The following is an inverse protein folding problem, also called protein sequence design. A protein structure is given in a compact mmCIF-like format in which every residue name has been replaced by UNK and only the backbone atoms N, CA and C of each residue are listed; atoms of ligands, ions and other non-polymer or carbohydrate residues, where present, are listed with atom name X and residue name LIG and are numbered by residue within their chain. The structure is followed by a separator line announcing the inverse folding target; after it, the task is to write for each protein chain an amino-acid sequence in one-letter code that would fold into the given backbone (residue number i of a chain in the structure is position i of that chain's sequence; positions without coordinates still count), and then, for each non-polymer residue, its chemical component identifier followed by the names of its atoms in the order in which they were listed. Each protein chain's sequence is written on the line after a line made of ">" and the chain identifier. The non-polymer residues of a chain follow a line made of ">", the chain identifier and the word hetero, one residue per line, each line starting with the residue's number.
data_IF_361179520511
#
_entry.id   IF_361179520511
#
_cell.length_a   1.000
_cell.length_b   1.000
_cell.length_c   1.000
_cell.angle_alpha   90.00
_cell.angle_beta   90.00
_cell.angle_gamma   90.00
#
_symmetry.space_group_name_H-M   'P 1'
#
loop_
_entity.id
_entity.type
_entity.pdbx_description
1 polymer ?
#
# COMPACT_ATOMS: atom_id res chain seq x y z
N UNK A 1 -40.60 -51.18 -21.54
CA UNK A 1 -40.22 -50.14 -19.80
C UNK A 1 -40.36 -51.13 -18.95
N UNK A 2 -39.31 -50.71 -17.92
CA UNK A 2 -39.91 -51.24 -16.59
C UNK A 2 -39.71 -50.31 -15.26
N UNK A 3 -40.65 -50.05 -14.38
CA UNK A 3 -41.27 -48.66 -13.78
C UNK A 3 -40.35 -49.26 -12.43
N UNK A 4 -39.42 -47.74 -11.65
CA UNK A 4 -38.89 -47.71 -10.40
C UNK A 4 -39.45 -46.92 -9.91
N UNK A 5 -40.53 -47.06 -8.87
CA UNK A 5 -41.07 -46.02 -8.24
C UNK A 5 -40.75 -46.50 -6.63
N UNK A 6 -40.19 -45.52 -5.85
CA UNK A 6 -40.24 -45.25 -4.09
C UNK A 6 -41.40 -44.56 -3.44
N UNK A 7 -41.51 -45.38 -2.20
CA UNK A 7 -42.73 -45.03 -1.67
C UNK A 7 -42.10 -44.10 -0.14
N UNK A 8 -42.76 -42.64 -0.20
CA UNK A 8 -42.19 -41.95 1.36
C UNK A 8 -43.94 -41.30 1.55
N UNK A 9 -44.34 -41.12 2.44
CA UNK A 9 -45.82 -41.10 2.61
C UNK A 9 -46.57 -39.98 2.48
N UNK A 10 -46.69 -39.41 1.78
CA UNK A 10 -47.40 -38.61 1.45
C UNK A 10 -46.80 -37.48 -0.41
N UNK A 11 -46.59 -38.19 -1.22
CA UNK A 11 -46.35 -37.98 -2.42
C UNK A 11 -45.89 -38.35 -3.28
N UNK A 12 -46.52 -39.18 -4.66
CA UNK A 12 -46.47 -40.10 -5.58
C UNK A 12 -45.52 -39.37 -6.76
N UNK A 13 -44.34 -40.01 -7.17
CA UNK A 13 -43.59 -39.43 -8.55
C UNK A 13 -42.95 -40.58 -8.94
N UNK A 14 -43.54 -41.26 -10.36
CA UNK A 14 -42.79 -41.71 -10.97
C UNK A 14 -42.36 -41.45 -12.65
N UNK A 15 -41.21 -41.98 -12.98
CA UNK A 15 -40.26 -41.60 -14.15
C UNK A 15 -40.43 -42.73 -15.19
N UNK A 16 -40.55 -41.63 -16.42
CA UNK A 16 -40.90 -42.85 -17.74
C UNK A 16 -39.33 -42.74 -18.44
N UNK A 17 -38.87 -44.22 -18.51
CA UNK A 17 -37.65 -44.11 -19.70
C UNK A 17 -37.97 -44.22 -21.36
N UNK A 18 -37.51 -43.64 -21.88
CA UNK A 18 -37.72 -43.95 -23.48
C UNK A 18 -36.86 -44.79 -24.15
N UNK A 19 -37.23 -45.80 -24.36
CA UNK A 19 -35.98 -46.16 -25.36
C UNK A 19 -36.87 -46.39 -26.92
N UNK A 20 -35.80 -45.31 -28.23
CA UNK A 20 -36.12 -45.53 -29.56
C UNK A 20 -35.55 -46.63 -29.83
N UNK A 21 -35.79 -47.79 -31.00
CA UNK A 21 -34.99 -48.70 -32.23
C UNK A 21 -33.80 -47.79 -32.48
N UNK A 22 -33.78 -48.72 -33.14
CA UNK A 22 -32.29 -49.02 -34.55
C UNK A 22 -32.72 -48.52 -35.86
N UNK A 23 -32.43 -48.46 -36.61
CA UNK A 23 -32.08 -49.05 -38.18
C UNK A 23 -30.48 -48.61 -38.69
N UNK A 24 -30.29 -49.93 -39.32
CA UNK A 24 -28.58 -49.95 -39.75
C UNK A 24 -28.85 -50.15 -41.17
N UNK A 25 -28.14 -49.55 -41.77
CA UNK A 25 -27.70 -49.77 -43.05
C UNK A 25 -26.38 -48.98 -43.71
N UNK A 26 -25.05 -50.01 -44.12
CA UNK A 26 -23.57 -49.60 -44.38
C UNK A 26 -23.65 -49.23 -45.89
N UNK A 27 -22.88 -48.61 -46.07
CA UNK A 27 -21.56 -48.44 -47.22
C UNK A 27 -20.87 -47.57 -47.18
N UNK A 28 -19.43 -48.03 -47.57
CA UNK A 28 -18.26 -47.50 -47.27
C UNK A 28 -18.39 -46.23 -48.40
N UNK A 29 -17.67 -45.08 -48.32
CA UNK A 29 -16.63 -44.57 -48.82
C UNK A 29 -16.02 -43.23 -48.32
N UNK A 30 -14.76 -43.12 -48.44
CA UNK A 30 -14.05 -42.35 -48.37
C UNK A 30 -14.42 -40.67 -49.05
N UNK A 31 -14.81 -39.29 -48.75
CA UNK A 31 -13.95 -38.61 -49.05
C UNK A 31 -13.52 -37.41 -48.13
N UNK A 32 -11.94 -36.69 -48.12
CA UNK A 32 -11.38 -35.93 -47.24
C UNK A 32 -12.19 -34.72 -47.30
N UNK A 33 -11.68 -34.05 -46.25
CA UNK A 33 -11.61 -32.50 -45.73
C UNK A 33 -13.08 -32.39 -44.63
N UNK A 34 -12.37 -32.23 -43.46
CA UNK A 34 -13.18 -31.68 -42.71
C UNK A 34 -12.45 -32.10 -41.26
N UNK A 35 -11.12 -31.46 -41.28
CA UNK A 35 -9.84 -30.87 -40.28
C UNK A 35 -9.81 -29.55 -39.79
N UNK A 36 -9.79 -29.44 -38.84
CA UNK A 36 -9.44 -27.73 -37.77
C UNK A 36 -10.59 -27.17 -37.45
N UNK A 37 -11.49 -27.35 -36.04
CA UNK A 37 -11.03 -26.28 -35.45
C UNK A 37 -11.94 -26.81 -34.23
N UNK A 38 -11.52 -27.23 -33.18
CA UNK A 38 -11.87 -27.42 -32.10
C UNK A 38 -11.21 -27.92 -30.72
N UNK A 39 -10.03 -27.40 -30.89
CA UNK A 39 -8.40 -27.67 -29.97
C UNK A 39 -8.46 -26.41 -29.36
N UNK A 40 -9.26 -25.17 -28.65
CA UNK A 40 -8.42 -24.21 -27.92
C UNK A 40 -8.68 -25.05 -26.46
N UNK A 41 -7.76 -25.44 -26.11
CA UNK A 41 -7.40 -25.82 -24.66
C UNK A 41 -7.04 -24.49 -24.10
N UNK A 42 -8.03 -23.85 -23.18
CA UNK A 42 -7.44 -22.97 -22.37
C UNK A 42 -6.00 -23.31 -21.82
N UNK A 43 -5.52 -22.65 -22.24
CA UNK A 43 -3.97 -22.63 -21.29
C UNK A 43 -4.42 -21.15 -20.60
N UNK A 44 -4.68 -21.75 -19.10
CA UNK A 44 -4.51 -20.96 -18.04
C UNK A 44 -3.16 -20.63 -18.06
N UNK A 45 -2.54 -19.61 -18.57
CA UNK A 45 -0.79 -19.79 -18.54
C UNK A 45 -0.97 -19.02 -16.92
N UNK A 46 -0.59 -20.21 -16.03
CA UNK A 46 0.33 -19.70 -15.04
C UNK A 46 1.64 -18.96 -15.48
N UNK A 47 1.81 -17.90 -15.35
CA UNK A 47 2.41 -17.03 -15.94
C UNK A 47 3.75 -17.53 -14.30
N UNK A 48 4.57 -18.50 -15.10
CA UNK A 48 5.89 -18.37 -14.03
C UNK A 48 6.53 -17.32 -14.24
N UNK A 49 6.37 -16.65 -13.28
CA UNK A 49 7.37 -15.13 -13.09
C UNK A 49 8.80 -15.99 -13.24
N UNK A 50 9.23 -15.61 -14.30
CA UNK A 50 10.96 -16.04 -14.75
C UNK A 50 11.33 -15.41 -13.61
N UNK A 51 12.16 -16.90 -12.63
CA UNK A 51 13.07 -16.60 -11.17
C UNK A 51 14.30 -15.55 -11.61
N UNK A 52 13.94 -14.24 -11.52
CA UNK A 52 14.61 -12.94 -11.67
C UNK A 52 14.65 -12.36 -10.21
N UNK A 53 16.14 -11.94 -9.91
CA UNK A 53 16.28 -11.36 -8.59
C UNK A 53 16.04 -9.84 -9.02
N UNK A 54 14.54 -9.53 -9.00
CA UNK A 54 14.07 -8.13 -8.79
C UNK A 54 14.77 -7.30 -7.42
N UNK A 55 15.44 -6.11 -7.83
CA UNK A 55 16.01 -5.28 -6.60
C UNK A 55 14.69 -4.36 -6.36
N UNK A 56 13.75 -3.95 -6.69
CA UNK A 56 12.74 -3.39 -6.24
C UNK A 56 11.38 -3.66 -6.69
N UNK A 57 10.44 -3.01 -6.57
CA UNK A 57 9.06 -3.28 -7.38
C UNK A 57 8.81 -2.45 -8.30
N UNK A 58 9.53 -1.13 -8.10
CA UNK A 58 9.67 -0.76 -10.03
C UNK A 58 10.23 -1.64 -10.90
N UNK A 59 11.32 -2.71 -10.70
CA UNK A 59 12.09 -3.23 -11.27
C UNK A 59 11.45 -4.14 -11.74
N UNK A 60 10.16 -5.38 -11.34
CA UNK A 60 9.13 -6.26 -11.25
C UNK A 60 8.24 -5.29 -12.18
N UNK A 61 7.52 -3.82 -11.93
CA UNK A 61 6.70 -3.23 -12.77
C UNK A 61 6.92 -3.13 -14.10
N UNK A 62 8.12 -2.74 -14.71
CA UNK A 62 8.76 -2.29 -15.77
C UNK A 62 8.87 -3.53 -16.44
N UNK A 63 9.67 -4.76 -15.76
CA UNK A 63 9.85 -5.83 -16.79
C UNK A 63 8.47 -6.78 -17.39
N UNK A 64 7.49 -6.63 -16.02
CA UNK A 64 5.95 -7.35 -16.59
C UNK A 64 5.41 -6.45 -17.33
N UNK A 65 5.92 -5.64 -18.32
CA UNK A 65 4.95 -4.07 -18.94
C UNK A 65 3.76 -3.68 -17.85
N UNK A 66 4.21 -3.34 -16.79
CA UNK A 66 2.87 -2.77 -16.04
C UNK A 66 1.85 -3.77 -15.67
N UNK A 67 2.08 -5.10 -16.03
CA UNK A 67 0.83 -5.85 -15.66
C UNK A 67 0.89 -6.70 -14.60
N UNK A 68 2.24 -6.61 -13.74
CA UNK A 68 2.37 -7.36 -12.53
C UNK A 68 1.07 -6.64 -11.52
N UNK A 69 0.62 -7.56 -10.64
CA UNK A 69 -0.62 -7.15 -9.70
C UNK A 69 0.21 -6.69 -8.50
N UNK A 70 -0.32 -5.88 -7.92
CA UNK A 70 -0.06 -5.55 -6.59
C UNK A 70 -0.45 -6.66 -5.84
N UNK A 71 0.95 -6.64 -4.32
CA UNK A 71 0.67 -7.74 -3.61
C UNK A 71 2.44 -7.78 -2.77
N UNK A 72 2.21 -8.78 -2.33
CA UNK A 72 3.51 -9.29 -1.11
C UNK A 72 4.66 -9.84 -2.30
N UNK A 73 6.00 -9.56 -2.38
CA UNK A 73 6.84 -9.63 -3.54
C UNK A 73 8.54 -9.79 -2.53
N UNK A 74 9.30 -10.64 -2.93
CA UNK A 74 10.47 -11.21 -1.94
C UNK A 74 11.59 -10.56 -3.49
N UNK A 75 12.59 -9.07 -2.77
CA UNK A 75 13.20 -8.08 -3.58
C UNK A 75 14.49 -8.06 -2.92
N UNK A 76 15.26 -7.76 -3.88
CA UNK A 76 16.88 -8.33 -3.63
C UNK A 76 17.46 -6.48 -3.73
N UNK A 77 17.11 -5.39 -2.71
CA UNK A 77 17.79 -3.94 -3.44
C UNK A 77 19.04 -4.19 -3.04
N UNK A 78 20.09 -4.72 -2.59
CA UNK A 78 21.03 -5.06 -2.27
C UNK A 78 21.74 -6.35 -2.84
N UNK A 79 23.48 -6.24 -3.95
CA UNK A 79 23.65 -7.43 -4.21
C UNK A 79 24.16 -8.47 -3.06
N UNK A 80 24.45 -7.89 -2.04
CA UNK A 80 24.97 -8.77 -1.11
C UNK A 80 24.66 -8.74 0.28
N UNK A 81 23.24 -8.94 0.28
CA UNK A 81 22.66 -8.47 1.15
C UNK A 81 21.12 -9.64 1.52
N UNK A 82 20.54 -9.63 2.34
CA UNK A 82 19.42 -10.90 2.57
C UNK A 82 18.00 -10.25 1.78
N UNK A 83 17.67 -10.89 1.16
CA UNK A 83 16.18 -10.30 0.12
C UNK A 83 15.23 -10.37 1.55
N UNK A 84 14.53 -9.22 1.12
CA UNK A 84 13.30 -8.70 1.83
C UNK A 84 11.67 -8.83 1.31
N UNK A 85 11.04 -9.12 2.10
CA UNK A 85 9.45 -8.95 1.52
C UNK A 85 8.97 -7.73 1.87
N UNK A 86 8.35 -7.38 0.92
CA UNK A 86 7.71 -5.75 0.06
C UNK A 86 6.30 -6.26 0.40
N UNK A 87 5.25 -5.02 0.04
CA UNK A 87 4.23 -5.22 -0.58
C UNK A 87 4.45 -3.89 -1.83
N UNK A 88 4.35 -4.57 -2.81
CA UNK A 88 4.46 -3.95 -4.08
C UNK A 88 3.25 -3.36 -4.62
N UNK A 89 2.81 -2.30 -4.69
CA UNK A 89 1.47 -1.23 -5.44
C UNK A 89 1.89 -0.96 -6.75
N UNK A 90 1.52 -1.77 -7.78
CA UNK A 90 1.75 -2.01 -8.76
C UNK A 90 0.85 -0.94 -10.21
N UNK A 91 -0.23 -0.62 -9.25
CA UNK A 91 -1.70 -0.27 -10.20
C UNK A 91 -1.76 1.86 -9.68
N UNK A 92 -1.04 1.55 -8.65
CA UNK A 92 -1.86 2.95 -7.99
C UNK A 92 -0.82 4.52 -8.15
N UNK A 93 -1.23 5.35 -9.21
CA UNK A 93 -0.29 6.62 -9.48
C UNK A 93 1.20 6.13 -10.63
N UNK A 94 0.88 5.20 -11.54
CA UNK A 94 1.88 4.90 -12.02
C UNK A 94 2.43 3.70 -11.78
N UNK A 95 2.25 3.01 -10.50
CA UNK A 95 2.62 1.44 -10.04
C UNK A 95 4.40 2.01 -9.54
N UNK A 96 4.65 0.38 -9.34
CA UNK A 96 6.21 0.33 -8.91
C UNK A 96 6.29 0.90 -7.31
N UNK A 97 5.65 0.67 -6.49
CA UNK A 97 5.93 1.66 -5.60
C UNK A 97 6.18 0.12 -4.22
N UNK A 98 7.56 0.38 -3.61
CA UNK A 98 7.67 -0.59 -2.78
C UNK A 98 7.58 0.04 -0.93
N UNK A 99 6.36 -0.88 -0.42
CA UNK A 99 5.90 -0.36 0.77
C UNK A 99 6.75 -1.17 2.10
N UNK A 100 7.36 -0.16 2.73
CA UNK A 100 8.41 -0.66 3.59
C UNK A 100 7.97 -1.84 4.67
N UNK A 101 8.12 -2.79 5.10
CA UNK A 101 7.71 -3.37 6.27
C UNK A 101 7.87 -2.79 7.79
N UNK A 102 7.31 -3.11 8.92
CA UNK A 102 7.42 -3.04 10.40
C UNK A 102 9.05 -3.33 10.26
N UNK A 103 9.36 -4.66 9.96
CA UNK A 103 10.37 -5.59 10.41
C UNK A 103 11.77 -4.76 9.63
N UNK A 104 11.57 -3.80 8.68
CA UNK A 104 12.90 -3.19 8.14
C UNK A 104 13.81 -2.60 9.54
N UNK A 105 12.81 -1.76 10.45
CA UNK A 105 13.76 -1.16 11.31
C UNK A 105 14.78 -1.93 12.14
N UNK A 106 14.66 -3.43 12.05
CA UNK A 106 15.78 -3.83 13.12
C UNK A 106 16.68 -4.24 12.08
N UNK A 107 16.55 -4.33 10.67
CA UNK A 107 17.57 -4.32 9.59
C UNK A 107 19.17 -3.36 10.21
N UNK A 108 20.10 -4.62 9.85
CA UNK A 108 21.16 -3.18 10.13
C UNK A 108 21.85 -2.88 8.86
N UNK A 109 21.26 -3.24 7.60
CA UNK A 109 21.28 -2.63 6.41
C UNK A 109 20.38 -2.07 6.03
N UNK A 110 19.41 -1.28 6.88
CA UNK A 110 18.07 -1.06 6.56
C UNK A 110 17.83 0.12 5.77
N UNK A 111 18.64 1.20 6.12
CA UNK A 111 19.04 2.35 5.39
C UNK A 111 19.29 2.73 4.16
N UNK A 112 20.70 1.46 3.95
CA UNK A 112 20.38 1.45 2.58
C UNK A 112 20.09 0.41 1.61
N UNK A 113 19.14 0.12 2.27
CA UNK A 113 17.87 -0.86 1.77
C UNK A 113 17.05 0.82 0.93
N UNK A 114 16.50 1.25 1.42
CA UNK A 114 15.90 2.68 1.58
C UNK A 114 16.61 3.18 0.88
N UNK A 115 17.96 3.22 0.46
CA UNK A 115 18.17 4.49 -0.44
C UNK A 115 18.79 3.99 -1.76
N UNK A 116 18.84 2.55 -1.57
CA UNK A 116 18.24 1.63 -2.87
C UNK A 116 17.09 1.84 -3.39
N UNK A 117 16.03 1.84 -2.90
CA UNK A 117 14.87 1.63 -3.21
C UNK A 117 14.15 2.86 -3.58
N UNK A 118 14.75 4.37 -2.75
CA UNK A 118 14.14 5.60 -2.92
C UNK A 118 14.84 6.53 -3.71
N UNK A 119 14.17 6.13 -5.03
CA UNK A 119 15.47 7.19 -6.01
C UNK A 119 14.60 8.49 -6.57
N UNK A 120 12.80 8.31 -6.76
CA UNK A 120 11.88 8.93 -7.19
C UNK A 120 11.76 9.87 -5.65
N UNK A 121 12.63 10.56 -5.27
CA UNK A 121 12.82 11.23 -3.85
C UNK A 121 10.95 12.32 -4.01
N UNK A 122 10.51 12.93 -5.11
CA UNK A 122 9.58 13.84 -4.98
C UNK A 122 8.72 12.87 -4.89
N UNK A 123 8.02 11.72 -5.09
CA UNK A 123 6.57 10.74 -5.02
C UNK A 123 6.86 9.96 -3.68
N UNK A 124 6.31 10.10 -2.88
CA UNK A 124 6.07 9.12 -1.47
C UNK A 124 4.71 8.99 -1.49
N UNK A 125 3.91 7.87 -1.64
CA UNK A 125 2.65 6.91 -1.92
C UNK A 125 2.53 6.43 -0.10
N UNK A 126 1.72 7.22 0.15
CA UNK A 126 1.02 6.77 1.98
C UNK A 126 -0.51 5.90 1.74
N UNK A 127 -0.19 5.05 2.30
CA UNK A 127 -1.79 4.07 2.67
C UNK A 127 -2.34 4.21 4.20
N UNK A 128 -3.56 4.55 3.96
CA UNK A 128 -3.89 5.17 5.52
C UNK A 128 -5.09 3.31 5.81
N UNK A 129 -5.22 3.31 6.97
CA UNK A 129 -6.33 2.00 6.91
C UNK A 129 -6.93 2.45 8.20
N UNK A 130 -8.19 2.39 7.91
CA UNK A 130 -9.22 2.21 8.81
C UNK A 130 -9.19 1.18 10.11
N UNK A 131 -9.64 1.72 11.30
CA UNK A 131 -9.50 0.98 12.53
C UNK A 131 -10.45 0.10 12.35
N UNK A 132 -11.83 -0.34 11.88
CA UNK A 132 -13.22 -0.56 12.33
C UNK A 132 -13.16 -1.78 11.12
N UNK A 133 -13.05 -1.52 9.65
CA UNK A 133 -13.33 -1.96 8.66
C UNK A 133 -11.66 -2.62 7.77
N UNK A 134 -10.78 -2.29 8.44
CA UNK A 134 -9.52 -2.33 7.91
C UNK A 134 -9.56 -1.31 6.09
N UNK A 135 -10.48 -1.06 5.58
CA UNK A 135 -10.40 -0.15 4.71
C UNK A 135 -9.31 0.48 4.30
N UNK A 136 -9.06 0.56 3.07
CA UNK A 136 -7.46 1.08 2.75
C UNK A 136 -7.86 2.52 1.88
N UNK A 137 -7.04 3.48 1.83
CA UNK A 137 -7.01 5.09 1.33
C UNK A 137 -5.66 5.25 1.03
N UNK A 138 -5.50 6.47 -0.44
CA UNK A 138 -3.83 6.58 -0.26
C UNK A 138 -4.12 7.76 -0.97
N UNK A 139 -3.07 8.19 -0.25
CA UNK A 139 -2.18 9.82 -0.73
C UNK A 139 -1.12 9.88 -1.20
N UNK A 140 -1.01 10.53 -2.67
CA UNK A 140 0.76 10.97 -2.90
C UNK A 140 1.13 11.77 -2.71
N UNK A 141 2.11 11.71 -1.70
CA UNK A 141 2.88 13.41 -1.01
C UNK A 141 3.63 13.57 -2.17
N UNK A 142 4.03 15.30 -2.64
CA UNK A 142 5.11 15.69 -3.19
C UNK A 142 5.09 17.37 -2.47
N UNK A 143 6.50 17.63 -2.94
CA UNK A 143 6.49 19.16 -2.25
C UNK A 143 6.25 19.78 -2.76
N UNK A 144 5.99 21.04 -1.67
CA UNK A 144 5.33 22.42 -1.97
C UNK A 144 5.97 23.11 -2.87
N UNK A 145 5.07 23.87 -3.81
CA UNK A 145 6.13 24.28 -5.15
C UNK A 145 6.64 25.10 -4.63
N UNK A 146 6.39 25.95 -3.44
CA UNK A 146 7.66 27.22 -2.81
C UNK A 146 8.75 26.29 -2.74
N UNK A 147 8.91 24.64 -2.26
CA UNK A 147 10.11 23.87 -2.05
C UNK A 147 10.28 22.74 -2.97
N UNK A 148 9.74 23.13 -3.97
CA UNK A 148 10.14 21.82 -4.78
C UNK A 148 11.92 22.03 -4.79
N UNK A 149 12.63 22.70 -4.71
CA UNK A 149 14.30 22.55 -4.56
C UNK A 149 14.46 21.58 -3.48
N UNK A 150 13.85 20.91 -2.61
CA UNK A 150 14.15 19.82 -1.60
C UNK A 150 13.56 18.76 -2.16
N UNK A 151 14.22 17.60 -1.97
CA UNK A 151 13.88 16.38 -1.91
C UNK A 151 12.90 15.63 -0.76
N UNK A 152 12.66 15.14 -1.15
CA UNK A 152 11.76 14.23 0.64
C UNK A 152 12.78 13.44 0.75
N UNK A 153 13.01 13.35 2.14
CA UNK A 153 14.39 11.62 3.00
C UNK A 153 13.52 11.61 3.86
N UNK A 154 13.85 10.03 3.35
CA UNK A 154 13.53 8.55 4.19
C UNK A 154 14.89 7.88 5.20
N UNK A 155 14.69 8.62 6.61
CA UNK A 155 15.61 7.78 7.55
C UNK A 155 15.01 6.85 8.11
N UNK A 156 15.89 5.60 9.07
CA UNK A 156 15.28 4.60 9.41
C UNK A 156 16.47 4.84 10.61
N UNK A 157 15.84 4.75 11.74
CA UNK A 157 15.71 4.95 13.34
C UNK A 157 16.68 6.40 13.43
N UNK A 158 16.40 7.45 12.63
CA UNK A 158 17.34 8.49 12.64
C UNK A 158 16.66 9.97 11.99
N UNK A 159 17.00 10.75 12.34
CA UNK A 159 15.88 12.15 11.98
C UNK A 159 17.17 13.28 11.99
N UNK A 160 18.51 12.54 11.15
CA UNK A 160 19.05 13.67 10.58
C UNK A 160 18.71 14.56 9.72
N UNK A 161 19.10 16.00 9.95
CA UNK A 161 19.05 17.17 9.30
C UNK A 161 17.16 17.51 9.50
N UNK A 162 16.93 16.96 10.44
CA UNK A 162 14.88 17.34 11.04
C UNK A 162 15.01 16.93 12.36
N UNK A 163 13.81 17.57 13.08
CA UNK A 163 13.71 17.22 14.42
C UNK A 163 13.48 16.19 14.78
N UNK A 164 13.66 15.74 16.51
CA UNK A 164 13.44 14.30 16.81
C UNK A 164 11.49 14.20 16.89
N UNK A 165 11.31 12.91 16.88
CA UNK A 165 9.99 12.53 16.76
C UNK A 165 9.45 12.75 18.58
N UNK A 166 8.12 12.67 18.61
CA UNK A 166 7.66 12.88 20.30
C UNK A 166 7.83 11.61 21.28
N UNK A 167 7.37 10.51 20.26
CA UNK A 167 7.26 8.83 20.56
C UNK A 167 8.43 8.36 20.46
N UNK A 168 9.68 9.00 20.23
CA UNK A 168 11.34 8.72 20.19
C UNK A 168 11.62 7.52 21.09
N UNK A 169 11.06 7.14 22.36
CA UNK A 169 11.21 6.39 22.80
C UNK A 169 10.63 4.65 22.42
N UNK A 170 10.04 4.87 21.29
CA UNK A 170 9.75 3.72 20.84
C UNK A 170 10.88 2.90 19.73
N UNK A 171 11.87 3.83 19.86
CA UNK A 171 13.35 3.71 19.49
C UNK A 171 13.20 3.16 18.29
N UNK A 172 12.47 2.29 17.37
CA UNK A 172 12.28 1.71 16.01
C UNK A 172 11.09 2.74 15.19
N UNK A 173 11.40 3.48 14.40
CA UNK A 173 10.73 4.02 13.63
C UNK A 173 11.41 4.16 11.91
N UNK A 174 10.49 4.77 10.76
CA UNK A 174 10.84 5.26 9.11
C UNK A 174 10.37 6.47 9.29
N UNK A 175 11.59 7.07 9.03
CA UNK A 175 10.95 8.74 9.13
C UNK A 175 11.11 9.11 7.89
N UNK A 176 10.15 10.30 7.64
CA UNK A 176 9.88 11.42 6.36
C UNK A 176 10.15 12.82 6.57
N UNK A 177 11.30 12.93 6.09
CA UNK A 177 11.23 15.12 6.56
C UNK A 177 10.68 15.25 5.23
N UNK A 178 10.14 16.52 5.21
CA UNK A 178 9.64 17.03 4.06
C UNK A 178 10.55 18.24 3.54
N UNK A 179 10.49 18.96 4.66
CA UNK A 179 11.31 20.44 4.75
C UNK A 179 12.98 20.42 5.42
N UNK A 180 13.89 20.51 5.12
CA UNK A 180 15.15 20.09 5.95
C UNK A 180 14.98 21.45 7.42
N UNK A 181 15.37 20.93 8.87
CA UNK A 181 15.38 22.00 9.60
C UNK A 181 15.78 23.53 9.40
N UNK A 182 17.24 23.70 8.91
CA UNK A 182 17.69 24.77 8.30
C UNK A 182 16.85 25.92 7.62
N UNK A 183 15.72 24.86 6.55
CA UNK A 183 14.73 26.15 5.98
C UNK A 183 12.79 25.98 6.74
N UNK A 184 12.54 24.62 7.34
CA UNK A 184 11.45 24.50 8.28
C UNK A 184 11.52 25.91 8.57
N UNK A 185 12.58 26.38 9.56
CA UNK A 185 12.63 27.14 10.83
C UNK A 185 11.94 28.94 10.37
N UNK A 186 11.83 29.08 9.04
CA UNK A 186 11.37 30.21 8.79
C UNK A 186 10.23 30.43 8.84
N UNK A 187 9.11 32.03 9.28
CA UNK A 187 8.70 32.37 9.74
C UNK A 187 7.53 32.77 7.79
N UNK A 188 7.28 31.20 7.32
CA UNK A 188 6.75 31.39 6.40
C UNK A 188 5.56 30.62 5.89
N UNK A 189 5.10 30.08 4.75
CA UNK A 189 3.52 29.38 4.53
C UNK A 189 4.45 28.31 4.08
N UNK A 190 4.07 27.04 4.18
CA UNK A 190 4.86 25.74 4.28
C UNK A 190 3.87 24.55 3.91
N UNK A 191 4.43 23.37 3.52
CA UNK A 191 3.57 22.07 3.16
C UNK A 191 3.86 21.21 2.72
N UNK A 192 3.06 20.71 1.39
CA UNK A 192 3.43 19.46 0.67
C UNK A 192 1.98 19.10 -0.30
N UNK A 193 2.19 18.86 -1.24
CA UNK A 193 0.71 18.43 -1.73
C UNK A 193 0.61 16.88 -1.16
N UNK A 194 -0.64 17.02 -1.10
CA UNK A 194 -1.55 15.70 -1.33
C UNK A 194 -2.41 15.56 -2.34
N UNK A 195 -2.58 14.12 -3.00
CA UNK A 195 -3.49 13.67 -4.26
C UNK A 195 -3.94 15.40 -4.98
N UNK A 196 -2.83 16.23 -5.55
CA UNK A 196 -3.30 17.27 -6.24
C UNK A 196 -3.82 18.54 -5.21
N UNK A 197 -3.52 18.43 -4.00
CA UNK A 197 -4.60 19.53 -3.12
C UNK A 197 -3.10 19.64 -2.42
N UNK A 198 -2.79 21.13 -2.29
CA UNK A 198 -2.24 22.17 -1.73
C UNK A 198 -2.68 21.93 0.43
N UNK A 199 -1.56 21.34 0.71
CA UNK A 199 -1.93 20.98 2.25
C UNK A 199 -0.71 21.91 2.66
N UNK A 200 -1.25 23.40 3.18
CA UNK A 200 -0.43 24.24 4.14
C UNK A 200 -0.67 24.70 4.95
N UNK A 201 0.37 25.32 5.86
CA UNK A 201 0.07 26.32 7.16
C UNK A 201 1.41 27.30 7.14
N UNK A 202 0.91 28.06 8.16
CA UNK A 202 2.05 29.20 8.67
C UNK A 202 2.89 28.36 9.74
N UNK A 203 4.27 28.31 9.75
CA UNK A 203 5.14 28.76 10.45
C UNK A 203 4.99 29.77 11.37
N UNK A 204 4.48 29.67 12.70
CA UNK A 204 4.11 31.00 12.91
C UNK A 204 5.05 31.11 14.32
N UNK A 205 6.14 30.20 14.81
CA UNK A 205 7.05 30.18 15.86
C UNK A 205 8.42 29.77 15.60
N UNK A 206 8.66 30.12 14.17
CA UNK A 206 10.21 29.36 13.80
C UNK A 206 10.46 27.94 14.38
N UNK A 207 9.60 27.06 14.76
CA UNK A 207 9.84 25.52 15.25
C UNK A 207 10.03 24.69 13.78
N UNK A 208 11.21 24.30 13.57
CA UNK A 208 11.63 23.52 12.28
C UNK A 208 10.75 22.19 12.22
N UNK A 209 9.68 21.73 12.88
CA UNK A 209 8.96 20.82 12.43
C UNK A 209 8.37 20.81 10.99
N UNK A 210 8.65 19.46 10.15
CA UNK A 210 8.03 19.28 8.71
C UNK A 210 8.34 17.66 8.72
N UNK A 211 7.53 17.19 9.11
CA UNK A 211 7.88 15.48 9.23
C UNK A 211 6.51 14.54 9.27
N UNK A 212 6.85 13.36 8.77
CA UNK A 212 6.11 12.12 9.59
C UNK A 212 7.03 11.08 10.23
N UNK A 213 6.30 10.37 11.11
CA UNK A 213 7.54 9.24 11.92
C UNK A 213 6.36 8.40 11.79
N UNK A 214 6.56 7.07 11.10
CA UNK A 214 6.17 5.53 10.76
C UNK A 214 6.66 4.32 12.57
N UNK A 215 6.14 4.59 13.11
CA UNK A 215 6.46 3.56 14.01
C UNK A 215 5.59 2.14 14.29
N UNK A 216 6.72 1.36 14.03
CA UNK A 216 6.23 0.25 14.24
C UNK A 216 5.25 -0.54 15.95
N UNK A 217 6.04 0.43 16.25
CA UNK A 217 5.52 -0.34 18.11
C UNK A 217 5.81 -1.88 18.26
N UNK A 218 6.61 -2.16 17.96
CA UNK A 218 7.12 -3.55 18.06
C UNK A 218 6.60 -4.31 19.88
N UNK A 219 7.27 -3.15 20.55
CA UNK A 219 7.00 -3.26 22.01
C UNK A 219 5.48 -3.24 22.49
N UNK A 220 4.59 -2.48 21.97
CA UNK A 220 2.87 -1.92 21.87
C UNK A 220 3.42 -1.25 22.91
N UNK A 221 4.00 -0.27 23.54
CA UNK A 221 3.97 0.89 23.86
C UNK A 221 2.80 1.89 23.57
N UNK A 222 2.21 2.54 24.93
CA UNK A 222 1.18 3.17 24.63
C UNK A 222 2.02 4.96 24.07
N UNK A 223 1.36 5.01 23.18
CA UNK A 223 1.71 6.53 22.28
C UNK A 223 2.23 7.92 23.28
N UNK A 224 3.03 8.83 23.35
CA UNK A 224 2.77 10.00 23.55
C UNK A 224 1.48 10.51 24.22
N UNK A 225 1.21 11.61 25.73
CA UNK A 225 0.21 12.04 25.95
C UNK A 225 0.86 13.49 25.50
N UNK A 226 1.47 13.86 24.50
CA UNK A 226 1.75 15.25 24.26
C UNK A 226 0.79 15.51 23.17
N UNK A 227 0.22 16.81 23.78
CA UNK A 227 -0.92 16.97 23.36
C UNK A 227 -2.39 16.90 23.02
N UNK A 228 -2.24 15.45 23.94
CA UNK A 228 -3.50 14.49 23.79
C UNK A 228 -4.49 14.88 24.89
N UNK A 229 -4.55 16.15 25.40
CA UNK A 229 -5.76 16.69 25.93
C UNK A 229 -6.45 18.23 25.22
N UNK A 230 -5.27 18.35 23.89
CA UNK A 230 -5.61 19.12 22.61
C UNK A 230 -5.79 18.28 21.35
N UNK A 231 -6.80 18.13 21.52
CA UNK A 231 -7.74 17.78 19.74
C UNK A 231 -8.07 18.55 18.96
N UNK A 232 -7.22 19.72 18.82
CA UNK A 232 -7.71 20.75 18.01
C UNK A 232 -7.08 20.16 16.05
N UNK A 233 -5.90 19.03 16.34
CA UNK A 233 -5.18 18.79 15.30
C UNK A 233 -5.80 17.85 14.85
N UNK A 234 -6.70 17.16 15.41
CA UNK A 234 -7.66 15.97 15.28
C UNK A 234 -8.94 15.93 14.32
N UNK A 235 -9.09 17.29 14.69
CA UNK A 235 -10.56 17.83 14.29
C UNK A 235 -10.53 19.10 12.67
N UNK A 236 -8.97 19.78 13.11
CA UNK A 236 -9.10 20.76 11.79
C UNK A 236 -7.36 20.80 11.75
N UNK A 237 -7.38 21.53 10.74
CA UNK A 237 -5.41 21.96 10.17
C UNK A 237 -4.96 21.14 9.36
N UNK A 238 -3.62 21.08 9.20
CA UNK A 238 -2.80 20.29 8.42
C UNK A 238 -3.37 18.87 8.47
N UNK A 239 -3.34 18.32 9.78
CA UNK A 239 -3.01 16.65 9.31
C UNK A 239 -4.53 16.57 9.13
N UNK A 240 -5.25 16.40 9.32
CA UNK A 240 -7.23 16.65 8.62
C UNK A 240 -6.97 17.42 7.47
N UNK A 241 -6.59 17.88 6.75
CA UNK A 241 -6.65 18.57 5.84
C UNK A 241 -6.28 17.42 4.81
N UNK A 242 -4.88 17.04 4.84
CA UNK A 242 -3.96 15.91 4.48
C UNK A 242 -5.13 14.80 4.16
N UNK A 243 -5.34 13.82 5.46
CA UNK A 243 -6.51 12.53 5.70
C UNK A 243 -7.53 13.01 4.29
N UNK A 244 -8.15 13.97 4.51
CA UNK A 244 -9.31 14.23 4.02
C UNK A 244 -9.20 14.40 2.20
N UNK A 245 -8.07 14.68 2.19
CA UNK A 245 -7.47 14.30 -0.04
C UNK A 245 -7.18 12.44 0.27
N UNK A 246 -7.50 11.90 0.93
CA UNK A 246 -7.47 10.60 0.70
C UNK A 246 -8.13 9.68 0.22
N UNK A 247 -7.69 9.09 -1.23
CA UNK A 247 -9.03 8.74 -2.25
C UNK A 247 -8.75 6.86 -1.85
N UNK A 248 -9.92 6.70 -1.59
CA UNK A 248 -10.70 5.00 -1.26
C UNK A 248 -10.19 4.27 -2.34
N UNK A 249 -9.48 2.74 -1.53
CA UNK A 249 -8.82 2.04 -2.50
C UNK A 249 -10.38 0.25 -2.48
N UNK A 250 -10.69 0.33 -3.75
CA UNK A 250 -11.66 -0.11 -3.80
C UNK A 250 -11.90 -1.78 -3.89
N UNK A 251 -11.09 -2.14 -4.18
CA UNK A 251 -10.13 -3.41 -4.84
C UNK A 251 -10.04 -4.09 -3.42
N UNK A 252 -10.98 -4.97 -2.93
CA UNK A 252 -10.95 -6.03 -1.49
C UNK A 252 -9.75 -6.95 -1.33
N UNK A 253 -9.73 -7.33 -3.02
CA UNK A 253 -8.03 -8.54 -3.52
C UNK A 253 -6.88 -7.72 -3.37
N UNK A 254 -6.67 -6.54 -2.96
CA UNK A 254 -5.90 -6.11 -2.66
C UNK A 254 -5.12 -5.37 -1.65
N UNK A 255 -6.16 -5.90 -0.52
CA UNK A 255 -5.30 -5.66 1.23
C UNK A 255 -4.26 -5.49 1.34
N UNK A 256 -3.61 -4.60 2.04
CA UNK A 256 -2.18 -4.40 2.12
C UNK A 256 -1.89 -5.24 3.62
N UNK A 257 -1.04 -6.21 3.69
CA UNK A 257 -1.00 -7.03 5.38
C UNK A 257 -0.79 -5.93 6.33
N UNK A 258 -1.15 -6.29 7.61
CA UNK A 258 -0.84 -5.34 8.35
C UNK A 258 0.74 -4.87 8.64
N UNK A 259 1.44 -5.89 8.78
CA UNK A 259 2.61 -5.86 8.79
C UNK A 259 3.76 -4.82 8.13
N UNK A 260 2.49 -3.65 7.14
CA UNK A 260 3.38 -2.57 6.75
C UNK A 260 2.58 -1.18 6.95
N UNK A 261 1.11 -1.62 8.15
CA UNK A 261 0.83 -0.23 8.29
C UNK A 261 1.49 -0.01 9.78
N UNK A 262 2.09 1.72 10.24
CA UNK A 262 2.63 2.34 11.40
C UNK A 262 1.51 2.72 12.02
N UNK A 263 1.90 3.04 13.69
CA UNK A 263 1.09 3.93 14.34
C UNK A 263 1.97 5.49 13.77
N UNK A 264 1.57 6.60 13.11
CA UNK A 264 2.01 7.63 12.73
C UNK A 264 1.93 8.89 13.12
N UNK A 265 2.46 9.48 13.26
CA UNK A 265 3.31 10.81 14.16
C UNK A 265 3.23 11.48 12.72
N UNK A 266 2.94 13.19 13.05
CA UNK A 266 3.26 14.11 11.97
C UNK A 266 3.39 15.43 12.67
N UNK A 267 4.54 16.34 12.33
CA UNK A 267 5.05 17.20 13.14
C UNK A 267 5.06 17.86 12.29
N UNK A 268 4.70 19.18 12.20
CA UNK A 268 4.65 20.96 11.42
C UNK A 268 4.87 21.94 12.45
N UNK A 269 5.73 22.98 11.65
CA UNK A 269 6.01 24.00 12.83
C UNK A 269 4.81 24.83 12.88
N UNK A 270 5.17 25.43 14.62
CA UNK A 270 4.08 26.73 14.71
C UNK A 270 3.09 26.34 14.60
N UNK A 271 2.08 26.87 13.74
CA UNK A 271 0.73 27.05 13.34
C UNK A 271 0.26 25.67 13.02
N UNK A 272 1.40 24.68 12.32
CA UNK A 272 1.16 23.39 11.69
C UNK A 272 0.05 21.80 12.40
N UNK A 273 1.01 21.63 12.93
CA UNK A 273 0.07 20.43 13.88
C UNK A 273 1.36 19.69 14.90
N UNK A 274 1.05 19.00 15.93
CA UNK A 274 1.35 17.93 16.16
C UNK A 274 -0.02 16.88 16.42
N UNK A 275 0.09 15.65 15.79
CA UNK A 275 -1.05 14.52 15.88
C UNK A 275 -0.21 12.98 15.83
N UNK A 276 -1.16 12.07 16.76
CA UNK A 276 -0.70 10.90 15.83
C UNK A 276 -1.57 9.71 16.20
N UNK A 277 -1.72 8.62 15.38
CA UNK A 277 -2.50 7.96 14.52
C UNK A 277 -3.49 7.17 15.52
N UNK A 278 -3.23 6.97 16.49
CA UNK A 278 -4.07 6.49 17.75
C UNK A 278 -5.52 7.72 18.18
N UNK A 279 -5.05 9.09 17.68
CA UNK A 279 -6.52 9.89 17.80
C UNK A 279 -7.12 10.43 16.27
N UNK A 280 -7.00 10.00 15.32
CA UNK A 280 -7.38 10.32 14.32
C UNK A 280 -8.99 9.82 13.89
N UNK A 281 -9.77 10.15 15.11
CA UNK A 281 -11.02 9.60 14.76
C UNK A 281 -12.23 9.83 13.59
N UNK A 282 -11.57 11.14 13.40
CA UNK A 282 -12.78 12.26 12.23
C UNK A 282 -12.97 11.11 11.13
N UNK A 283 -12.36 10.57 10.24
CA UNK A 283 -12.00 9.61 9.20
C UNK A 283 -12.15 7.98 9.54
N UNK A 284 -11.63 7.99 10.66
CA UNK A 284 -11.51 6.72 11.52
C UNK A 284 -10.34 5.79 10.96
N UNK A 285 -9.37 6.43 10.11
CA UNK A 285 -7.95 6.21 9.88
C UNK A 285 -7.07 5.75 11.30
N UNK A 286 -6.23 4.93 11.47
CA UNK A 286 -5.58 4.78 12.36
C UNK A 286 -3.86 4.45 12.30
N UNK A 287 -3.37 3.87 11.03
CA UNK A 287 -2.39 3.84 11.17
C UNK A 287 -1.80 4.10 9.16
N UNK A 288 -0.67 4.15 9.33
CA UNK A 288 0.07 4.79 7.90
C UNK A 288 0.91 3.72 7.11
N UNK A 289 1.28 3.29 6.09
CA UNK A 289 2.34 2.69 5.49
C UNK A 289 2.80 3.45 4.77
N UNK A 290 3.92 3.78 4.33
CA UNK A 290 4.93 4.00 3.87
C UNK A 290 5.49 3.41 1.99
N UNK A 291 5.05 3.68 1.39
CA UNK A 291 5.77 3.79 -0.49
C UNK A 291 6.76 4.07 -0.79
N UNK A 292 7.95 3.67 -1.27
CA UNK A 292 9.27 4.70 -1.44
C UNK A 292 9.01 3.83 -3.59
N UNK A 293 9.77 4.45 -4.20
CA UNK A 293 10.31 4.00 -5.57
C UNK A 293 11.22 4.70 -6.26
#
# INVERSE_FOLDING_TARGET
>A
MSYLCRWTSYETYCWVKVKSAATQQENQMNFSIFLIALWTIVQWSTAHVTDGVFRSCQGIHRRNEGQAVSGVYKIHPLSNAEPIEVYCEMAIKGGGYTFLPRGLTRRQDAQQIVDALFVDRKNVLLKLQKKVDRSESYTLIQPHPSFTQYDFTVLVNSYTGYTKPQSDFMIDYIFLGIIPEPNARFRSQQGFISNDRRIEFTNCDTNPNSLFAFMPNHNLQTPTSYHGSNLIYERTGVAVYWRSTAISITNPDRMMPNEFFFLTELHFGGCGCYTSSDRWNKFGFHATAIGVR
#
